data_IF_313393319829
#
_entry.id   IF_313393319829
#
_cell.length_a   1.000
_cell.length_b   1.000
_cell.length_c   1.000
_cell.angle_alpha   90.00
_cell.angle_beta   90.00
_cell.angle_gamma   90.00
#
_symmetry.space_group_name_H-M   'P 1'
#
loop_
_entity.id
_entity.type
_entity.pdbx_description
1 polymer ?
#
# COMPACT_ATOMS: atom_id res chain seq x y z
N UNK A 1 -1.59 3.22 -13.61
CA UNK A 1 -0.40 1.79 -14.16
C UNK A 1 0.24 1.21 -12.78
N UNK A 2 0.94 2.47 -11.50
CA UNK A 2 1.69 2.14 -10.46
C UNK A 2 0.98 1.17 -9.40
N UNK A 3 -0.84 1.34 -9.59
CA UNK A 3 -1.37 0.42 -8.67
C UNK A 3 -1.43 -0.92 -9.01
N UNK A 4 -1.48 -1.19 -10.30
CA UNK A 4 -1.34 -2.27 -10.99
C UNK A 4 -0.08 -3.48 -11.01
N UNK A 5 0.81 -2.85 -10.40
CA UNK A 5 2.46 -3.55 -9.77
C UNK A 5 2.10 -3.39 -8.88
N UNK A 6 1.49 -2.78 -7.84
CA UNK A 6 1.74 -2.54 -6.93
C UNK A 6 0.98 -3.62 -5.75
N UNK A 7 -0.45 -3.53 -6.19
CA UNK A 7 -1.67 -4.59 -5.73
C UNK A 7 -0.96 -6.18 -5.73
N UNK A 8 -0.87 -6.20 -7.05
CA UNK A 8 -0.51 -7.92 -6.98
C UNK A 8 1.26 -8.21 -5.85
N UNK A 9 2.01 -7.27 -6.05
CA UNK A 9 3.23 -7.34 -5.20
C UNK A 9 2.84 -7.60 -3.99
N UNK A 10 1.68 -6.98 -3.29
CA UNK A 10 0.90 -7.82 -1.72
C UNK A 10 0.38 -8.96 -1.67
N UNK A 11 0.42 -9.35 -2.61
CA UNK A 11 0.53 -10.80 -2.89
C UNK A 11 1.63 -11.74 -2.83
N UNK A 12 2.28 -10.59 -3.49
CA UNK A 12 4.06 -12.23 -4.53
C UNK A 12 4.46 -12.02 -3.32
N UNK A 13 4.97 -10.84 -2.40
CA UNK A 13 6.07 -10.61 -1.23
C UNK A 13 5.99 -11.62 -0.38
N UNK A 14 4.36 -11.92 0.16
CA UNK A 14 4.31 -12.46 1.37
C UNK A 14 4.66 -14.31 0.88
N UNK A 15 3.81 -14.56 -0.19
CA UNK A 15 4.09 -16.05 -1.11
C UNK A 15 5.25 -16.19 -0.97
N UNK A 16 6.63 -15.12 -1.96
CA UNK A 16 7.93 -15.47 -1.65
C UNK A 16 8.85 -15.24 -0.34
N UNK A 17 8.53 -15.33 0.73
CA UNK A 17 9.20 -14.97 1.88
C UNK A 17 8.29 -15.73 3.06
N UNK A 18 7.73 -16.13 2.64
CA UNK A 18 6.71 -16.89 3.84
C UNK A 18 6.14 -18.41 3.55
N UNK A 19 5.64 -18.07 2.12
CA UNK A 19 4.71 -19.40 1.57
C UNK A 19 5.56 -20.48 1.63
N UNK A 20 4.93 -21.73 1.26
CA UNK A 20 5.60 -22.98 1.72
C UNK A 20 6.04 -23.39 -0.19
N UNK A 21 6.85 -24.44 0.06
CA UNK A 21 7.56 -24.74 -1.38
C UNK A 21 6.39 -24.69 -2.42
N UNK A 22 5.40 -25.43 -1.59
CA UNK A 22 4.22 -26.05 -2.91
C UNK A 22 3.20 -24.46 -2.89
N UNK A 23 3.12 -23.67 -2.46
CA UNK A 23 2.62 -22.33 -2.39
C UNK A 23 2.91 -21.50 -3.35
N UNK A 24 4.63 -21.61 -3.04
CA UNK A 24 5.92 -20.47 -4.72
C UNK A 24 5.38 -21.61 -5.55
N UNK A 25 5.63 -22.83 -5.73
CA UNK A 25 5.63 -23.40 -6.89
C UNK A 25 4.23 -23.18 -7.68
N UNK A 26 3.05 -23.21 -7.04
CA UNK A 26 1.58 -23.24 -7.56
C UNK A 26 1.24 -21.61 -8.23
N UNK A 27 1.36 -20.08 -7.39
CA UNK A 27 1.21 -18.95 -7.67
C UNK A 27 2.37 -18.25 -8.14
N UNK A 28 3.44 -18.48 -7.89
CA UNK A 28 4.29 -17.54 -8.16
C UNK A 28 4.59 -17.24 -9.78
N UNK A 29 4.18 -18.56 -10.69
CA UNK A 29 4.78 -18.49 -11.81
C UNK A 29 3.79 -17.76 -12.42
N UNK A 30 3.06 -17.18 -11.96
CA UNK A 30 1.73 -16.72 -12.79
C UNK A 30 1.91 -15.28 -12.88
N UNK A 31 2.83 -14.84 -12.09
CA UNK A 31 3.19 -13.37 -11.89
C UNK A 31 4.56 -13.22 -12.93
N UNK A 32 4.84 -14.05 -13.54
CA UNK A 32 6.30 -14.16 -14.12
C UNK A 32 6.25 -14.10 -15.67
N UNK A 33 4.96 -14.83 -15.96
CA UNK A 33 4.87 -15.22 -17.34
C UNK A 33 4.15 -13.52 -18.06
N UNK A 34 4.09 -13.90 -19.43
CA UNK A 34 3.66 -12.36 -20.16
C UNK A 34 1.99 -11.92 -20.39
N UNK A 35 1.51 -12.91 -19.86
CA UNK A 35 0.50 -12.47 -19.22
C UNK A 35 0.00 -12.09 -17.47
N UNK A 36 -0.53 -10.54 -17.43
CA UNK A 36 -0.75 -9.68 -16.18
C UNK A 36 -1.95 -10.71 -15.52
N UNK A 37 -1.13 -11.06 -14.57
CA UNK A 37 -2.05 -11.69 -13.32
C UNK A 37 -2.62 -10.80 -12.07
N UNK A 38 -3.91 -10.52 -12.16
CA UNK A 38 -4.60 -9.32 -11.11
C UNK A 38 -4.60 -9.87 -9.95
N UNK A 39 -3.84 -9.55 -8.94
CA UNK A 39 -4.00 -10.11 -7.51
C UNK A 39 -3.56 -9.13 -6.59
N UNK A 40 -4.42 -8.96 -5.18
CA UNK A 40 -4.66 -7.69 -4.61
C UNK A 40 -4.67 -8.79 -2.80
N UNK A 41 -4.54 -7.51 -1.83
CA UNK A 41 -4.54 -8.18 -0.36
C UNK A 41 -5.44 -7.65 0.19
N UNK A 42 -6.38 -7.98 1.32
CA UNK A 42 -7.80 -7.45 2.60
C UNK A 42 -7.01 -7.63 3.57
N UNK A 43 -7.04 -6.14 4.26
CA UNK A 43 -6.65 -6.62 5.40
C UNK A 43 -7.53 -5.72 6.69
N UNK A 44 -7.68 -4.24 5.76
CA UNK A 44 -8.87 -3.35 6.55
C UNK A 44 -10.11 -3.64 6.78
N UNK A 45 -10.83 -3.57 7.61
CA UNK A 45 -12.10 -3.99 8.45
C UNK A 45 -13.08 -2.63 8.73
N UNK A 46 -14.17 -2.93 8.32
CA UNK A 46 -15.03 -1.43 8.10
C UNK A 46 -15.66 -0.80 9.57
N UNK A 47 -14.08 -0.91 10.54
CA UNK A 47 -14.58 -0.06 11.89
C UNK A 47 -14.07 0.90 12.26
N UNK A 48 -13.97 1.70 12.95
CA UNK A 48 -13.70 3.07 13.80
C UNK A 48 -12.05 2.62 14.55
N UNK A 49 -12.44 1.92 15.27
CA UNK A 49 -11.00 1.44 16.10
C UNK A 49 -10.10 0.38 15.05
N UNK A 50 -9.99 0.80 13.91
CA UNK A 50 -9.23 -0.62 13.24
C UNK A 50 -7.27 -0.83 13.33
N UNK A 51 -7.64 -2.19 14.33
CA UNK A 51 -6.00 -2.79 14.28
C UNK A 51 -5.76 -3.76 13.92
N UNK A 52 -4.65 -3.74 12.99
CA UNK A 52 -4.07 -4.82 12.06
C UNK A 52 -4.07 -6.42 13.21
N UNK A 53 -3.47 -5.96 13.70
CA UNK A 53 -2.76 -7.20 14.95
C UNK A 53 -4.02 -8.00 15.87
N UNK A 54 -5.36 -7.06 15.61
CA UNK A 54 -6.51 -7.42 16.06
C UNK A 54 -7.91 -7.69 15.31
N UNK A 55 -7.88 -8.46 14.75
CA UNK A 55 -8.50 -8.44 13.23
C UNK A 55 -10.16 -9.16 13.51
N UNK A 56 -11.08 -8.48 13.47
CA UNK A 56 -12.81 -8.97 13.73
C UNK A 56 -12.90 -10.20 12.54
N UNK A 57 -12.69 -10.37 12.10
CA UNK A 57 -12.29 -11.20 10.49
C UNK A 57 -12.00 -12.80 11.12
N UNK A 58 -12.48 -13.49 11.03
CA UNK A 58 -12.05 -15.16 11.85
C UNK A 58 -11.19 -15.96 10.59
N UNK A 59 -10.46 -17.07 11.00
CA UNK A 59 -10.35 -17.98 10.71
C UNK A 59 -10.27 -19.19 11.46
N UNK A 60 -11.22 -20.17 11.34
CA UNK A 60 -11.39 -21.39 11.75
C UNK A 60 -11.00 -22.62 11.34
N UNK A 61 -10.07 -23.19 11.84
CA UNK A 61 -9.66 -24.48 11.18
C UNK A 61 -11.12 -25.69 11.38
N UNK A 62 -11.62 -26.49 9.89
CA UNK A 62 -12.17 -27.02 10.53
C UNK A 62 -12.07 -28.36 9.18
N UNK A 63 -11.82 -29.37 10.15
CA UNK A 63 -11.46 -30.75 9.28
C UNK A 63 -9.82 -30.42 8.59
N UNK A 64 -10.40 -30.16 7.09
CA UNK A 64 -8.87 -30.04 6.00
C UNK A 64 -9.21 -28.94 5.70
N UNK A 65 -10.14 -28.19 5.94
CA UNK A 65 -10.82 -26.63 5.66
C UNK A 65 -10.16 -25.54 6.66
N UNK A 66 -10.25 -24.44 6.20
CA UNK A 66 -10.68 -23.21 6.88
C UNK A 66 -11.61 -22.54 6.39
N UNK A 67 -12.89 -22.20 7.41
CA UNK A 67 -14.16 -21.64 7.42
C UNK A 67 -13.34 -20.08 7.77
N UNK A 68 -13.82 -18.75 6.98
CA UNK A 68 -13.48 -17.53 6.78
C UNK A 68 -14.79 -16.72 6.83
N UNK A 69 -14.37 -16.38 8.17
CA UNK A 69 -16.59 -15.57 8.38
C UNK A 69 -15.91 -13.85 8.61
N UNK A 70 -16.43 -13.06 7.93
CA UNK A 70 -16.36 -11.42 8.15
C UNK A 70 -16.15 -10.15 7.25
N UNK A 71 -15.64 -9.44 7.31
CA UNK A 71 -15.88 -8.18 6.10
C UNK A 71 -14.38 -7.09 6.21
N UNK A 72 -14.12 -7.29 4.69
CA UNK A 72 -13.23 -6.10 4.27
C UNK A 72 -13.25 -4.83 3.61
N UNK A 73 -12.95 -4.13 3.98
CA UNK A 73 -12.90 -2.72 2.97
C UNK A 73 -11.90 -2.24 2.51
N UNK A 74 -11.51 -0.87 1.79
CA UNK A 74 -10.45 -0.67 0.77
C UNK A 74 -10.06 -1.23 -0.03
N UNK A 75 -10.42 -2.21 -0.68
CA UNK A 75 -9.34 -3.47 -1.25
C UNK A 75 -9.31 -2.54 -2.52
N UNK A 76 -8.18 -2.87 -2.50
CA UNK A 76 -7.71 -2.24 -4.16
C UNK A 76 -7.88 -2.87 -5.59
N UNK A 77 -8.62 -2.85 -6.35
CA UNK A 77 -9.04 -3.36 -7.75
C UNK A 77 -9.17 -5.03 -7.07
N UNK A 78 -9.89 -5.07 -6.18
CA UNK A 78 -10.63 -6.48 -5.74
C UNK A 78 -11.62 -7.35 -6.92
N UNK A 79 -12.20 -6.14 -7.85
CA UNK A 79 -13.26 -7.08 -8.50
C UNK A 79 -12.25 -7.51 -10.04
N UNK A 80 -11.60 -7.08 -10.41
CA UNK A 80 -10.50 -7.43 -11.40
C UNK A 80 -9.18 -8.59 -10.85
N UNK A 81 -9.10 -9.13 -9.08
CA UNK A 81 -8.60 -9.67 -9.09
C UNK A 81 -8.88 -11.49 -9.02
N UNK A 82 -7.81 -12.32 -10.10
CA UNK A 82 -8.12 -13.29 -9.85
C UNK A 82 -7.71 -14.33 -8.52
N UNK A 83 -6.97 -13.55 -7.60
CA UNK A 83 -5.89 -14.19 -6.26
C UNK A 83 -6.30 -12.92 -5.43
N UNK A 84 -6.41 -13.65 -4.07
CA UNK A 84 -6.90 -12.76 -3.44
C UNK A 84 -5.94 -13.04 -2.21
N UNK A 85 -5.05 -12.19 -1.11
CA UNK A 85 -4.16 -13.06 0.14
C UNK A 85 -5.13 -11.97 1.52
N UNK A 86 -5.99 -12.37 1.98
CA UNK A 86 -6.93 -11.72 3.06
C UNK A 86 -6.70 -12.24 4.15
N UNK A 87 -6.38 -11.14 5.37
CA UNK A 87 -5.75 -11.48 6.66
C UNK A 87 -7.44 -11.46 7.58
N UNK A 88 -6.95 -12.91 8.34
CA UNK A 88 -7.85 -12.87 9.49
C UNK A 88 -7.20 -13.40 10.85
N UNK A 89 -8.09 -13.50 11.53
CA UNK A 89 -7.94 -13.88 13.01
C UNK A 89 -7.71 -15.16 13.12
N UNK A 90 -6.83 -16.40 13.36
CA UNK A 90 -6.73 -17.51 13.95
C UNK A 90 -5.42 -18.04 15.14
N UNK A 91 -7.20 -18.22 16.27
CA UNK A 91 -6.32 -18.27 17.88
C UNK A 91 -5.77 -17.01 17.80
N UNK A 92 -6.12 -15.80 17.84
CA UNK A 92 -6.10 -14.76 18.48
C UNK A 92 -4.01 -13.95 17.60
N UNK A 93 -4.07 -14.51 16.58
CA UNK A 93 -3.51 -14.04 15.74
C UNK A 93 -3.72 -14.00 14.58
N UNK A 94 -2.78 -12.88 13.50
CA UNK A 94 -3.22 -12.14 12.55
C UNK A 94 -2.71 -13.34 11.60
N UNK A 95 -3.60 -13.79 10.27
CA UNK A 95 -2.84 -14.76 9.40
C UNK A 95 -3.19 -14.91 7.89
N UNK A 96 -2.29 -14.94 7.58
CA UNK A 96 -2.50 -14.69 5.81
C UNK A 96 -3.57 -15.86 5.05
N UNK A 97 -4.89 -15.88 4.47
CA UNK A 97 -5.10 -16.85 3.26
C UNK A 97 -5.20 -16.87 2.31
N UNK A 98 -4.90 -17.71 1.25
CA UNK A 98 -4.93 -17.23 -0.12
C UNK A 98 -6.50 -17.43 -0.41
N UNK A 99 -6.70 -17.06 -1.28
CA UNK A 99 -8.64 -17.43 -1.72
C UNK A 99 -8.60 -16.99 -3.34
N UNK A 100 -8.72 -18.10 -4.08
CA UNK A 100 -8.79 -17.80 -5.61
C UNK A 100 -10.41 -16.99 -5.71
N UNK A 101 -10.64 -16.46 -6.99
CA UNK A 101 -11.90 -15.55 -7.07
C UNK A 101 -13.08 -16.87 -7.35
N UNK A 102 -13.74 -16.65 -7.28
CA UNK A 102 -15.35 -17.62 -7.10
C UNK A 102 -15.58 -18.69 -6.01
N UNK A 103 -14.31 -18.20 -5.12
CA UNK A 103 -14.53 -19.22 -3.94
C UNK A 103 -16.02 -19.02 -3.11
N UNK A 104 -16.77 -20.52 -2.87
CA UNK A 104 -17.71 -20.05 -2.45
C UNK A 104 -17.99 -19.49 -1.34
N UNK A 105 -19.03 -18.63 -0.51
CA UNK A 105 -18.55 -17.59 0.30
C UNK A 105 -18.11 -16.18 0.41
N UNK A 106 -17.63 -16.02 -1.28
CA UNK A 106 -16.65 -15.00 -1.27
C UNK A 106 -17.50 -13.95 -2.19
N UNK A 107 -17.73 -12.84 -1.69
CA UNK A 107 -18.49 -11.72 -2.06
C UNK A 107 -17.86 -10.75 -2.05
N UNK A 108 -17.31 -9.95 -3.55
CA UNK A 108 -17.04 -8.53 -3.50
C UNK A 108 -18.21 -7.99 -3.93
N UNK A 109 -18.59 -6.46 -3.15
CA UNK A 109 -19.31 -5.48 -2.82
C UNK A 109 -19.73 -4.78 -4.00
N UNK A 110 -20.19 -3.70 -4.18
CA UNK A 110 -20.18 -2.59 -5.57
C UNK A 110 -18.74 -1.71 -5.13
N UNK A 111 -18.49 -1.39 -5.81
CA UNK A 111 -16.98 -0.21 -6.28
C UNK A 111 -17.38 1.23 -5.22
N UNK A 112 -16.08 1.50 -3.99
CA UNK A 112 -16.51 1.77 -2.95
C UNK A 112 -16.33 3.86 -4.02
N UNK A 113 -16.86 4.90 -2.97
CA UNK A 113 -17.34 6.40 -3.73
C UNK A 113 -16.12 7.20 -2.71
N UNK A 114 -14.97 7.24 -3.01
CA UNK A 114 -14.31 7.65 -2.25
C UNK A 114 -13.88 9.38 -3.01
N UNK A 115 -13.59 10.03 -1.54
CA UNK A 115 -13.48 11.52 -1.85
C UNK A 115 -12.48 11.60 -2.74
N UNK A 116 -11.48 11.57 -2.50
CA UNK A 116 -9.44 11.45 -2.96
C UNK A 116 -9.70 9.77 -3.83
N UNK A 117 -8.58 9.80 -4.71
CA UNK A 117 -8.34 8.36 -5.41
C UNK A 117 -9.20 7.89 -6.50
N UNK A 118 -10.20 8.83 -6.74
CA UNK A 118 -11.03 8.48 -7.94
C UNK A 118 -10.28 7.26 -8.91
N UNK A 119 -9.07 7.43 -9.42
CA UNK A 119 -8.62 6.20 -10.18
C UNK A 119 -8.32 4.75 -9.79
N UNK A 120 -8.45 5.22 -8.45
CA UNK A 120 -7.95 3.81 -8.24
C UNK A 120 -9.56 3.13 -7.71
N UNK A 121 -9.83 1.95 -7.93
CA UNK A 121 -11.15 1.47 -7.89
C UNK A 121 -10.79 0.61 -6.31
N UNK A 122 -11.60 1.01 -5.39
CA UNK A 122 -12.07 0.08 -4.01
C UNK A 122 -12.83 -0.77 -3.89
N UNK A 123 -13.18 -1.71 -3.00
CA UNK A 123 -14.35 -2.86 -2.48
C UNK A 123 -14.38 -2.92 -1.25
N UNK A 124 -15.51 -3.24 -1.27
CA UNK A 124 -15.66 -4.10 0.06
C UNK A 124 -15.37 -5.31 -0.39
N UNK A 125 -15.75 -6.39 0.92
CA UNK A 125 -15.28 -8.20 0.49
C UNK A 125 -16.11 -8.38 1.80
N UNK A 126 -17.41 -9.29 1.63
CA UNK A 126 -17.84 -9.89 2.46
C UNK A 126 -17.58 -11.42 2.54
N UNK A 127 -17.19 -12.27 3.76
CA UNK A 127 -16.68 -13.72 3.74
C UNK A 127 -17.78 -13.97 4.77
N UNK A 128 -18.41 -15.27 3.74
CA UNK A 128 -20.30 -15.69 4.39
C UNK A 128 -19.21 -17.45 4.48
N UNK A 129 -19.20 -17.41 5.68
CA UNK A 129 -18.52 -18.97 5.89
C UNK A 129 -17.52 -19.80 4.92
N UNK A 130 -16.57 -18.33 4.32
CA UNK A 130 -16.12 -18.91 3.07
C UNK A 130 -14.97 -19.80 3.62
N UNK A 131 -15.23 -21.34 2.63
CA UNK A 131 -14.31 -22.18 2.54
C UNK A 131 -13.07 -22.49 1.75
N UNK A 132 -11.93 -22.56 2.32
CA UNK A 132 -10.98 -22.98 1.82
C UNK A 132 -10.01 -24.10 2.47
N UNK A 133 -9.11 -24.51 1.03
CA UNK A 133 -8.26 -25.50 1.72
C UNK A 133 -7.54 -25.26 2.39
N UNK A 134 -7.14 -26.18 3.55
CA UNK A 134 -5.85 -26.03 4.66
C UNK A 134 -4.62 -25.54 3.90
N UNK A 135 -4.13 -26.59 2.70
CA UNK A 135 -3.10 -25.97 2.06
C UNK A 135 -2.52 -24.41 2.12
N UNK A 136 -3.88 -23.56 1.66
CA UNK A 136 -4.66 -21.84 1.56
C UNK A 136 -4.02 -21.41 2.91
N UNK A 137 -3.58 -21.67 3.67
CA UNK A 137 -2.84 -20.69 4.94
C UNK A 137 -1.94 -20.54 4.43
N UNK A 138 -1.59 -19.15 4.16
CA UNK A 138 -0.15 -18.99 4.13
C UNK A 138 1.00 -19.30 5.07
N UNK A 139 2.28 -20.16 4.85
CA UNK A 139 3.28 -20.69 5.74
C UNK A 139 2.89 -22.22 5.86
N UNK A 140 1.47 -22.54 5.48
CA UNK A 140 0.75 -23.88 6.03
C UNK A 140 1.11 -23.59 7.60
N UNK A 141 1.41 -25.04 7.97
CA UNK A 141 1.44 -25.30 9.83
C UNK A 141 1.56 -24.25 10.10
N UNK A 142 2.76 -23.98 9.60
CA UNK A 142 4.12 -22.76 10.82
C UNK A 142 3.40 -21.54 10.63
N UNK A 143 2.52 -20.99 9.72
CA UNK A 143 1.78 -19.50 9.39
C UNK A 143 2.80 -18.53 9.18
N UNK A 144 2.46 -16.86 8.66
CA UNK A 144 3.06 -15.99 9.00
C UNK A 144 3.80 -15.57 9.55
N UNK A 145 4.56 -14.86 8.92
CA UNK A 145 4.92 -13.73 10.50
C UNK A 145 4.61 -12.53 10.15
N UNK A 146 3.36 -12.00 10.42
CA UNK A 146 2.43 -11.04 10.11
C UNK A 146 3.34 -9.25 10.22
N UNK A 147 3.58 -9.26 11.29
CA UNK A 147 4.93 -8.17 11.83
C UNK A 147 5.38 -7.96 10.97
N UNK A 148 6.20 -9.08 10.61
CA UNK A 148 7.17 -8.70 8.99
C UNK A 148 6.25 -8.37 7.59
N UNK A 149 5.06 -8.51 7.38
CA UNK A 149 4.53 -8.20 6.41
C UNK A 149 4.46 -6.78 6.42
N UNK A 150 3.71 -6.15 7.98
CA UNK A 150 3.07 -4.80 7.90
C UNK A 150 4.31 -4.32 7.95
N UNK A 151 5.59 -4.56 8.19
CA UNK A 151 6.84 -3.60 8.45
C UNK A 151 7.12 -3.38 7.16
N UNK A 152 7.08 -4.65 6.13
CA UNK A 152 7.16 -4.36 4.34
C UNK A 152 6.46 -3.36 4.01
N UNK A 153 5.00 -3.67 3.96
CA UNK A 153 4.13 -2.58 3.55
C UNK A 153 4.39 -1.87 3.82
N UNK A 154 5.00 -1.04 4.94
CA UNK A 154 5.14 0.18 5.61
C UNK A 154 6.17 0.90 4.91
N UNK A 155 7.74 0.43 4.39
CA UNK A 155 8.68 0.32 4.00
C UNK A 155 8.41 0.28 2.52
N UNK A 156 7.35 -0.39 1.85
CA UNK A 156 7.35 0.08 0.82
C UNK A 156 6.00 1.25 0.32
N UNK A 157 5.11 1.52 0.86
CA UNK A 157 4.34 2.96 1.07
C UNK A 157 4.87 3.91 1.48
N UNK A 158 6.24 4.38 2.20
CA UNK A 158 6.63 5.20 2.29
C UNK A 158 7.62 5.27 1.19
N UNK A 159 8.67 4.43 0.70
CA UNK A 159 9.25 4.30 -0.63
C UNK A 159 8.12 5.30 -2.15
N UNK A 160 7.18 5.03 -1.85
CA UNK A 160 5.87 5.57 -2.42
C UNK A 160 5.73 6.53 -2.13
N UNK A 161 5.49 7.32 -0.89
CA UNK A 161 5.51 8.46 -0.77
C UNK A 161 6.79 9.40 -1.29
N UNK A 162 7.77 9.29 -1.17
CA UNK A 162 8.88 10.19 -1.62
C UNK A 162 8.88 10.08 -2.72
N UNK A 163 8.63 9.06 -3.92
CA UNK A 163 8.16 9.33 -5.00
C UNK A 163 7.45 10.14 -5.69
N UNK A 164 6.02 10.39 -4.55
CA UNK A 164 5.01 11.39 -4.96
C UNK A 164 5.40 12.81 -4.98
N UNK A 165 6.08 12.86 -3.93
CA UNK A 165 6.73 14.11 -3.26
C UNK A 165 7.68 14.75 -4.17
N UNK A 166 8.41 13.81 -4.52
CA UNK A 166 9.99 13.83 -5.34
C UNK A 166 9.27 14.52 -6.87
N UNK A 167 8.29 13.91 -7.47
CA UNK A 167 7.39 14.55 -8.72
C UNK A 167 7.09 15.84 -8.79
N UNK A 168 6.20 16.30 -7.03
CA UNK A 168 5.81 17.48 -6.98
C UNK A 168 6.70 18.60 -6.60
N UNK A 169 7.25 18.29 -5.92
CA UNK A 169 8.75 19.22 -5.84
C UNK A 169 9.76 19.47 -6.97
N UNK A 170 9.90 18.20 -7.81
CA UNK A 170 10.61 18.87 -9.18
C UNK A 170 9.48 19.67 -10.49
N UNK A 171 8.28 18.92 -10.31
CA UNK A 171 7.70 20.14 -11.22
C UNK A 171 7.33 21.63 -10.44
N UNK A 172 7.52 21.28 -9.01
CA UNK A 172 6.95 23.22 -8.82
C UNK A 172 8.21 23.63 -8.48
N UNK A 173 9.61 23.48 -8.38
CA UNK A 173 10.84 23.96 -8.58
C UNK A 173 10.89 24.47 -10.05
N UNK A 174 10.75 23.91 -11.24
CA UNK A 174 10.52 24.26 -12.66
C UNK A 174 9.65 25.12 -12.70
N UNK A 175 8.41 25.19 -12.82
CA UNK A 175 7.59 26.31 -12.76
C UNK A 175 8.11 27.51 -11.82
N UNK A 176 8.71 27.26 -10.41
CA UNK A 176 9.17 28.63 -9.96
C UNK A 176 10.37 29.36 -10.43
N UNK A 177 11.09 28.48 -11.74
CA UNK A 177 11.97 29.75 -12.47
C UNK A 177 11.80 29.52 -13.69
N UNK A 178 10.28 29.30 -13.94
CA UNK A 178 9.92 29.97 -15.58
C UNK A 178 9.10 30.97 -15.10
N UNK A 179 7.97 30.81 -13.99
CA UNK A 179 7.31 31.67 -13.43
C UNK A 179 7.88 32.68 -13.53
N UNK A 180 7.25 33.71 -14.36
CA UNK A 180 7.62 35.40 -13.85
C UNK A 180 6.57 36.11 -13.23
N UNK A 181 7.16 36.90 -11.95
CA UNK A 181 5.91 37.77 -11.40
C UNK A 181 6.63 38.62 -10.86
N UNK A 182 5.98 40.24 -10.68
CA UNK A 182 6.46 41.55 -10.46
C UNK A 182 8.03 41.30 -11.07
N UNK A 183 8.66 41.31 -12.11
CA UNK A 183 9.81 41.41 -13.06
C UNK A 183 11.35 40.65 -12.67
N UNK A 184 10.36 39.48 -12.52
CA UNK A 184 11.59 38.21 -11.80
C UNK A 184 11.21 37.04 -11.84
N UNK A 185 11.65 35.78 -12.08
CA UNK A 185 11.32 34.56 -11.70
C UNK A 185 10.83 34.51 -10.37
N UNK A 186 9.76 33.36 -10.05
CA UNK A 186 9.32 33.76 -8.19
C UNK A 186 10.15 32.52 -7.53
N UNK A 187 10.96 32.08 -8.21
CA UNK A 187 12.04 31.40 -7.67
C UNK A 187 13.26 32.72 -6.65
N UNK A 188 13.35 33.36 -7.04
CA UNK A 188 13.93 34.45 -7.03
C UNK A 188 12.96 34.76 -5.38
N UNK A 189 12.48 34.74 -5.01
CA UNK A 189 11.80 35.00 -3.82
C UNK A 189 12.17 34.05 -2.67
N UNK A 190 12.52 34.72 -1.44
CA UNK A 190 13.25 34.14 -0.48
C UNK A 190 12.36 33.36 0.46
N UNK A 191 10.57 33.12 0.35
CA UNK A 191 9.73 32.60 0.50
C UNK A 191 9.51 31.33 -0.36
N UNK A 192 9.43 31.57 -1.67
CA UNK A 192 9.28 30.49 -2.46
C UNK A 192 10.49 29.64 -2.22
N UNK A 193 12.08 30.40 -2.20
CA UNK A 193 12.92 29.48 -1.95
C UNK A 193 13.25 28.73 -1.06
N UNK A 194 12.91 29.31 0.37
CA UNK A 194 12.84 28.19 1.87
C UNK A 194 11.98 27.15 1.60
N UNK A 195 10.51 27.43 1.03
CA UNK A 195 10.01 26.19 0.54
C UNK A 195 10.58 25.28 -0.21
N UNK A 196 11.11 25.13 -1.27
CA UNK A 196 11.43 24.44 -2.29
C UNK A 196 12.62 23.52 -1.55
N UNK A 197 13.62 24.52 -0.27
CA UNK A 197 14.85 23.98 0.01
C UNK A 197 14.33 23.26 1.22
N UNK A 198 13.70 23.55 2.03
CA UNK A 198 12.63 22.67 3.23
C UNK A 198 12.34 21.23 2.31
N UNK A 199 11.51 21.19 1.26
CA UNK A 199 10.61 20.05 0.68
C UNK A 199 12.01 19.18 0.43
N UNK A 200 13.33 19.70 -0.07
CA UNK A 200 14.19 18.98 -0.99
C UNK A 200 14.84 17.90 0.35
N UNK A 201 15.11 18.71 1.77
CA UNK A 201 15.82 18.17 3.03
C UNK A 201 14.90 17.34 3.52
N UNK A 202 13.58 17.16 3.31
CA UNK A 202 12.38 16.31 3.88
C UNK A 202 12.29 14.99 3.20
N UNK A 203 12.44 14.99 1.69
CA UNK A 203 12.51 14.27 1.14
C UNK A 203 13.62 13.23 1.00
N UNK A 204 14.52 13.69 1.09
CA UNK A 204 15.79 13.22 1.41
C UNK A 204 15.98 12.45 2.43
N UNK A 205 16.04 12.87 3.71
CA UNK A 205 15.87 12.95 4.76
C UNK A 205 14.77 11.48 4.78
N UNK A 206 13.46 11.57 4.77
CA UNK A 206 12.83 10.53 4.39
C UNK A 206 13.16 9.22 3.38
N UNK A 207 14.06 9.47 2.66
CA UNK A 207 14.25 8.63 1.67
C UNK A 207 15.42 7.56 2.26
N UNK A 208 16.26 8.68 2.84
CA UNK A 208 17.21 7.97 3.61
C UNK A 208 16.57 6.88 4.84
N UNK A 209 15.86 7.50 5.19
CA UNK A 209 14.92 6.27 6.47
C UNK A 209 14.67 4.78 5.64
N UNK A 210 13.96 5.16 4.07
CA UNK A 210 13.17 4.41 3.81
C UNK A 210 14.42 2.98 3.24
N UNK A 211 15.52 3.27 2.88
CA UNK A 211 17.20 3.05 2.42
C UNK A 211 17.45 2.06 3.94
N UNK A 212 17.88 2.75 5.23
CA UNK A 212 17.62 1.83 5.99
C UNK A 212 17.04 0.72 6.60
N UNK A 213 15.84 1.47 6.54
CA UNK A 213 14.61 0.26 7.16
C UNK A 213 14.58 -0.96 5.81
N UNK A 214 14.92 -0.71 4.26
CA UNK A 214 14.72 -1.92 3.52
C UNK A 214 15.68 -2.40 3.78
N UNK A 215 17.28 -2.00 3.80
CA UNK A 215 18.42 -2.56 4.33
C UNK A 215 18.35 -3.27 5.36
N UNK A 216 17.31 -3.23 6.05
CA UNK A 216 17.99 -3.91 7.54
C UNK A 216 16.57 -5.34 7.03
N UNK A 217 15.44 -4.83 6.65
CA UNK A 217 14.59 -5.69 6.05
C UNK A 217 15.19 -7.24 5.14
N UNK A 218 16.08 -6.72 4.21
CA UNK A 218 16.78 -7.70 3.32
C UNK A 218 18.18 -8.74 4.54
N UNK A 219 18.28 -8.06 5.50
CA UNK A 219 18.97 -8.73 6.48
C UNK A 219 18.14 -9.62 7.47
N UNK A 220 17.27 -9.60 6.90
CA UNK A 220 16.15 -10.52 8.15
C UNK A 220 16.20 -10.19 9.69
N UNK A 221 16.58 -8.54 10.06
CA UNK A 221 16.60 -8.16 11.03
C UNK A 221 15.19 -7.39 12.02
N UNK A 222 15.08 -7.68 13.04
CA UNK A 222 13.74 -6.45 13.36
C UNK A 222 13.80 -5.22 12.69
N UNK A 223 12.72 -4.84 12.26
CA UNK A 223 12.69 -3.45 11.54
C UNK A 223 11.40 -2.91 11.83
N UNK A 224 10.97 -3.32 13.28
CA UNK A 224 9.45 -2.80 13.71
C UNK A 224 9.90 -1.09 14.24
N UNK A 225 10.56 -0.72 14.70
CA UNK A 225 11.04 0.48 14.86
C UNK A 225 11.29 1.37 13.60
N UNK A 226 12.28 0.93 12.55
CA UNK A 226 12.61 1.63 11.96
C UNK A 226 11.29 1.95 10.94
N UNK A 227 10.30 1.15 10.50
CA UNK A 227 9.31 0.77 9.63
C UNK A 227 8.12 1.67 10.19
N UNK A 228 7.96 1.93 11.83
CA UNK A 228 7.12 3.11 12.41
C UNK A 228 7.20 4.10 12.29
N UNK A 229 8.86 4.59 12.48
CA UNK A 229 9.33 5.81 12.77
C UNK A 229 8.94 6.40 11.39
N UNK A 230 10.00 5.66 10.33
CA UNK A 230 9.67 6.18 8.58
C UNK A 230 8.25 6.00 7.87
N UNK A 231 7.49 5.31 8.69
CA UNK A 231 5.84 5.44 7.83
C UNK A 231 5.29 7.25 8.70
N UNK A 232 5.17 6.91 9.70
CA UNK A 232 4.90 8.50 10.61
C UNK A 232 5.36 9.50 9.41
N UNK A 233 7.15 9.74 9.65
CA UNK A 233 7.85 10.89 8.86
C UNK A 233 6.81 11.00 7.29
N UNK A 234 6.87 9.54 6.86
CA UNK A 234 6.55 10.04 5.37
C UNK A 234 5.20 10.38 5.05
N UNK A 235 4.24 10.29 5.87
CA UNK A 235 2.82 10.85 5.79
C UNK A 235 3.18 12.12 5.91
N UNK A 236 3.48 13.00 6.73
CA UNK A 236 3.96 14.20 7.61
C UNK A 236 4.38 14.58 6.26
N UNK A 237 5.64 14.35 5.67
CA UNK A 237 6.56 14.56 4.93
C UNK A 237 5.50 14.64 3.47
N UNK A 238 5.02 13.92 2.80
CA UNK A 238 4.41 13.76 1.62
C UNK A 238 3.19 14.71 1.56
N UNK A 239 2.65 15.21 2.76
CA UNK A 239 1.37 16.18 3.27
C UNK A 239 2.35 17.65 2.39
N UNK A 240 2.84 17.66 3.53
CA UNK A 240 3.77 19.12 3.11
C UNK A 240 4.21 19.25 2.02
N UNK A 241 5.16 18.26 1.65
CA UNK A 241 5.42 18.89 0.01
C UNK A 241 4.29 18.91 -0.88
N UNK A 242 3.42 18.32 -1.29
CA UNK A 242 2.43 18.44 -2.33
C UNK A 242 1.31 19.41 -1.78
N UNK A 243 1.41 19.81 -0.44
CA UNK A 243 0.44 21.56 -0.42
C UNK A 243 1.31 22.64 -0.51
N UNK A 244 2.92 22.40 -0.14
CA UNK A 244 3.29 23.21 -0.63
C UNK A 244 3.65 23.37 -2.35
N UNK A 245 3.41 22.15 -3.08
CA UNK A 245 3.86 22.30 -4.41
C UNK A 245 2.54 22.98 -5.14
N UNK A 246 1.60 22.94 -4.65
CA UNK A 246 0.15 23.62 -4.87
C UNK A 246 0.21 24.91 -4.67
N UNK A 247 0.81 25.66 -3.64
CA UNK A 247 0.86 26.35 -2.94
C UNK A 247 1.71 27.78 -3.99
N UNK A 248 3.34 27.13 -4.19
CA UNK A 248 4.48 27.73 -5.14
C UNK A 248 3.27 27.88 -6.38
N UNK A 249 2.53 27.33 -6.91
CA UNK A 249 1.91 27.36 -8.40
C UNK A 249 0.90 28.58 -8.30
N UNK A 250 0.14 28.74 -6.65
CA UNK A 250 -0.96 29.52 -6.80
C UNK A 250 -1.49 29.06 -7.04
N UNK A 251 -2.65 30.04 -8.15
CA UNK A 251 -4.01 29.73 -8.86
C UNK A 251 -3.74 28.58 -9.79
N UNK A 252 -2.52 28.57 -10.32
CA UNK A 252 -2.68 27.42 -11.17
C UNK A 252 -2.91 25.82 -10.46
N UNK A 253 -2.36 25.99 -9.67
CA UNK A 253 -2.24 24.70 -8.57
C UNK A 253 -3.80 23.65 -8.25
N UNK A 254 -4.84 24.44 -8.41
CA UNK A 254 -6.16 24.40 -8.38
C UNK A 254 -6.76 23.92 -10.00
N UNK A 255 -6.10 24.04 -11.19
CA UNK A 255 -6.55 23.67 -12.36
C UNK A 255 -6.08 22.58 -12.87
N UNK A 256 -6.48 21.74 -13.55
CA UNK A 256 -5.96 20.28 -13.92
C UNK A 256 -4.64 20.15 -15.11
N UNK A 257 -4.78 21.62 -15.81
CA UNK A 257 -3.65 21.54 -16.72
C UNK A 257 -2.16 21.35 -15.70
N UNK A 258 -1.99 21.66 -14.49
CA UNK A 258 -0.89 21.25 -13.53
C UNK A 258 -1.37 20.00 -12.49
N UNK A 259 0.14 19.03 -13.14
CA UNK A 259 -0.10 17.66 -11.96
C UNK A 259 0.00 17.70 -10.37
N UNK A 260 0.06 18.82 -10.08
CA UNK A 260 0.16 18.59 -8.80
C UNK A 260 -1.17 18.71 -7.83
N UNK A 261 -2.46 19.17 -8.89
CA UNK A 261 -3.54 18.73 -8.59
C UNK A 261 -4.46 17.76 -8.26
N UNK A 262 -3.69 16.54 -8.67
CA UNK A 262 -3.65 14.73 -8.81
C UNK A 262 -3.36 14.56 -7.06
#
# INVERSE_FOLDING_TARGET
MAMHILCPALVVFPILEMGTEEQKKKYLPAFGGEKYQAATSALIEPRFNFDPYSLSTTARLDGNSYVLSGEKCYIPLAADADLLLVYAAENGSSQGFIIEKGTPGLEIGEREKNMGIKALATYELSLKDCRIPRENRLGGKKGCDFNRIINRSRVALSAMAVGVARAAFEYSRDYAKERVAFGEPIAARQAIAFMLAEMAIEIDATRLMAWEAAWKLDRKEDTTKEASLLTTYADDMVVMVTDRAVQILGGHGYIRDHPVEL
#
